data_IF_573820615082
#
_entry.id   IF_573820615082
#
_cell.length_a   1.000
_cell.length_b   1.000
_cell.length_c   1.000
_cell.angle_alpha   90.00
_cell.angle_beta   90.00
_cell.angle_gamma   90.00
#
_symmetry.space_group_name_H-M   'P 1'
#
loop_
_entity.id
_entity.type
_entity.pdbx_description
1 polymer ?
#
# COMPACT_ATOMS: atom_id res chain seq x y z
N UNK A 1 -4.66 10.77 -17.04
CA UNK A 1 -4.66 10.75 -15.37
C UNK A 1 -3.31 11.92 -14.94
N UNK A 2 -3.91 12.41 -13.80
CA UNK A 2 -2.44 12.90 -13.19
C UNK A 2 -0.86 11.88 -13.43
N UNK A 3 0.20 12.71 -13.79
CA UNK A 3 1.45 11.48 -14.36
C UNK A 3 1.79 11.53 -13.47
N UNK A 4 1.91 12.79 -12.30
CA UNK A 4 2.48 12.51 -10.96
C UNK A 4 2.04 11.86 -10.04
N UNK A 5 2.60 10.66 -9.27
CA UNK A 5 2.51 10.03 -8.33
C UNK A 5 1.58 10.70 -6.89
N UNK A 6 2.26 12.53 -7.04
CA UNK A 6 2.13 13.09 -5.54
C UNK A 6 0.80 13.78 -5.65
N UNK A 7 0.42 13.96 -7.16
CA UNK A 7 -1.29 14.33 -8.18
C UNK A 7 -1.97 12.92 -7.90
N UNK A 8 -1.68 12.02 -8.09
CA UNK A 8 -2.50 11.07 -7.97
C UNK A 8 -2.77 10.80 -6.29
N UNK A 9 -1.83 10.67 -5.07
CA UNK A 9 -2.08 10.45 -4.05
C UNK A 9 -2.87 11.26 -2.94
N UNK A 10 -2.60 13.01 -3.66
CA UNK A 10 -3.91 13.84 -3.03
C UNK A 10 -5.13 13.78 -3.79
N UNK A 11 -5.59 13.40 -4.99
CA UNK A 11 -6.17 13.05 -5.62
C UNK A 11 -7.12 12.32 -4.62
N UNK A 12 -6.61 10.72 -4.70
CA UNK A 12 -7.18 9.56 -3.75
C UNK A 12 -7.48 10.34 -2.27
N UNK A 13 -7.00 11.05 -1.43
CA UNK A 13 -6.58 11.28 -0.38
C UNK A 13 -8.43 11.94 -0.33
N UNK A 14 -8.39 13.29 -1.36
CA UNK A 14 -9.67 14.03 -1.04
C UNK A 14 -11.05 13.21 -1.48
N UNK A 15 -10.57 11.83 -2.45
CA UNK A 15 -11.78 11.46 -2.69
C UNK A 15 -12.50 10.38 -1.07
N UNK A 16 -11.49 9.82 -0.40
CA UNK A 16 -11.80 9.10 0.37
C UNK A 16 -12.18 9.46 2.06
N UNK A 17 -11.43 10.97 1.89
CA UNK A 17 -10.99 11.62 3.53
C UNK A 17 -12.22 12.70 3.27
N UNK A 18 -12.13 13.22 2.07
CA UNK A 18 -12.65 14.57 2.17
C UNK A 18 -11.08 15.80 2.47
N UNK A 19 -10.18 15.23 2.97
CA UNK A 19 -9.08 16.35 3.30
C UNK A 19 -8.43 16.46 2.27
N UNK A 20 -7.77 17.80 2.12
CA UNK A 20 -6.73 18.50 1.37
C UNK A 20 -5.74 19.03 2.09
N UNK A 21 -4.64 18.93 1.33
CA UNK A 21 -3.44 19.60 2.18
C UNK A 21 -3.41 21.05 2.23
N UNK A 22 -3.70 21.31 3.41
CA UNK A 22 -3.72 22.77 3.81
C UNK A 22 -2.76 23.80 3.50
N UNK A 23 -1.60 23.68 2.96
CA UNK A 23 -0.87 24.57 2.86
C UNK A 23 0.40 23.62 1.96
N UNK A 24 1.55 24.74 1.48
CA UNK A 24 2.39 24.37 0.54
C UNK A 24 3.77 23.72 1.74
N UNK A 25 3.60 24.12 2.75
CA UNK A 25 4.91 23.40 3.82
C UNK A 25 4.46 21.69 4.22
N UNK A 26 3.28 21.81 4.10
CA UNK A 26 2.59 20.46 3.83
C UNK A 26 3.21 19.31 2.73
N UNK A 27 2.64 20.41 1.46
CA UNK A 27 3.25 19.43 0.06
C UNK A 27 4.51 20.15 -0.12
N UNK A 28 5.83 20.48 0.29
CA UNK A 28 6.48 19.71 0.34
C UNK A 28 7.23 18.67 1.50
N UNK A 29 6.65 18.92 2.47
CA UNK A 29 6.98 17.33 3.15
C UNK A 29 6.77 16.33 2.53
N UNK A 30 5.98 16.54 1.66
CA UNK A 30 5.24 14.95 1.09
C UNK A 30 6.40 14.69 0.11
N UNK A 31 7.27 15.63 -0.05
CA UNK A 31 8.74 15.46 -1.57
C UNK A 31 9.42 14.28 -1.23
N UNK A 32 9.17 14.01 0.03
CA UNK A 32 10.58 13.09 0.17
C UNK A 32 9.79 11.31 0.14
N UNK A 33 8.67 11.37 0.64
CA UNK A 33 7.66 9.98 0.25
C UNK A 33 7.87 9.42 -0.97
N UNK A 34 7.48 9.59 -2.20
CA UNK A 34 7.97 8.90 -3.14
C UNK A 34 9.06 8.24 -3.23
N UNK A 35 10.67 8.49 -3.10
CA UNK A 35 11.76 7.99 -2.96
C UNK A 35 11.90 6.80 -1.65
N UNK A 36 11.29 6.92 -0.62
CA UNK A 36 10.99 5.91 0.59
C UNK A 36 9.65 5.29 0.14
N UNK A 37 8.52 4.88 -0.55
CA UNK A 37 7.80 4.42 -0.75
C UNK A 37 8.35 3.20 -2.52
N UNK A 38 9.03 3.85 -3.29
CA UNK A 38 9.56 3.23 -4.06
C UNK A 38 11.20 2.51 -3.27
N UNK A 39 11.83 2.61 -2.52
CA UNK A 39 12.59 1.79 -1.82
C UNK A 39 11.74 0.98 -0.87
N UNK A 40 10.58 1.15 -0.18
CA UNK A 40 10.09 0.05 0.60
C UNK A 40 9.24 -1.33 -0.95
N UNK A 41 8.68 -0.56 -1.65
CA UNK A 41 8.64 -1.06 -2.96
C UNK A 41 9.54 -2.33 -3.43
N UNK A 42 10.72 -1.72 -3.76
CA UNK A 42 11.91 -2.91 -4.31
C UNK A 42 12.25 -4.17 -2.67
N UNK A 43 11.83 -3.39 -1.81
CA UNK A 43 12.54 -4.14 -0.78
C UNK A 43 10.99 -5.48 -0.74
N UNK A 44 9.79 -5.28 -0.91
CA UNK A 44 9.02 -6.26 -0.89
C UNK A 44 8.99 -7.22 -2.18
N UNK A 45 10.10 -7.24 -2.53
CA UNK A 45 10.28 -8.24 -3.36
C UNK A 45 11.86 -9.20 -3.02
N UNK A 46 12.07 -8.65 -2.10
CA UNK A 46 13.62 -9.31 -1.57
C UNK A 46 13.37 -9.34 0.30
N UNK A 47 12.33 -9.59 0.62
CA UNK A 47 11.88 -9.83 2.15
C UNK A 47 11.03 -10.86 1.65
N UNK A 48 11.92 -12.40 2.64
CA UNK A 48 11.49 -13.26 2.88
C UNK A 48 9.95 -13.73 3.43
N UNK A 49 8.98 -12.62 3.37
CA UNK A 49 7.61 -12.45 3.84
C UNK A 49 7.18 -13.58 2.80
N UNK A 50 7.32 -13.63 1.30
CA UNK A 50 6.85 -15.38 1.06
C UNK A 50 7.32 -16.47 1.04
N UNK A 51 8.67 -16.45 2.00
CA UNK A 51 8.86 -17.94 2.52
C UNK A 51 8.40 -18.87 2.46
N UNK A 52 6.57 -17.94 3.05
CA UNK A 52 5.93 -19.13 3.61
C UNK A 52 4.83 -18.77 2.95
N UNK A 53 4.40 -19.52 1.94
CA UNK A 53 2.46 -19.29 1.47
C UNK A 53 1.95 -20.88 2.05
N UNK A 54 2.29 -21.40 3.09
CA UNK A 54 1.60 -22.68 3.30
C UNK A 54 0.74 -22.61 4.96
N UNK A 55 0.64 -21.92 5.76
CA UNK A 55 0.12 -21.80 6.41
C UNK A 55 -1.41 -21.46 6.73
N UNK A 56 -1.50 -20.48 5.90
CA UNK A 56 -3.09 -20.04 6.00
C UNK A 56 -3.88 -20.82 5.28
N UNK A 57 -3.83 -21.13 3.88
CA UNK A 57 -4.12 -21.33 2.91
C UNK A 57 -4.54 -23.65 3.06
N UNK A 58 -3.22 -23.61 3.55
CA UNK A 58 -3.53 -24.86 4.38
C UNK A 58 -4.52 -24.93 5.94
N UNK A 59 -4.31 -24.37 6.63
CA UNK A 59 -5.40 -24.01 7.84
C UNK A 59 -6.54 -23.88 7.54
N UNK A 60 -6.78 -23.29 6.40
CA UNK A 60 -8.47 -22.53 5.69
C UNK A 60 -8.90 -24.21 5.26
N UNK A 61 -8.44 -24.78 4.53
CA UNK A 61 -8.36 -26.15 4.38
C UNK A 61 -8.96 -27.25 5.17
N UNK A 62 -8.16 -27.22 6.17
CA UNK A 62 -8.06 -28.19 7.44
C UNK A 62 -9.43 -27.86 8.07
N UNK A 63 -9.95 -26.60 8.77
CA UNK A 63 -10.85 -25.61 8.89
C UNK A 63 -12.39 -25.70 7.94
N UNK A 64 -12.48 -26.66 6.78
CA UNK A 64 -13.25 -26.87 5.79
C UNK A 64 -14.53 -27.36 6.73
N UNK A 65 -15.71 -27.26 6.31
CA UNK A 65 -16.34 -28.36 6.56
C UNK A 65 -17.24 -29.55 5.78
N UNK A 66 -17.17 -30.40 6.54
CA UNK A 66 -17.14 -31.73 5.59
C UNK A 66 -18.42 -31.49 4.71
N UNK A 67 -18.12 -31.79 3.25
CA UNK A 67 -19.50 -31.59 2.23
C UNK A 67 -20.56 -33.06 3.49
N UNK A 68 -21.95 -32.10 3.27
CA UNK A 68 -23.08 -32.96 3.94
C UNK A 68 -23.60 -33.95 2.98
#
# INVERSE_FOLDING_TARGET
>A
MPDDPMDQAQAAIRLWTGVECPNAAGRRALDDFPALIAEFAALRGGLAFEDEPSAFEAVLREEKEPEA
#
